data_IF_507691762507
#
_entry.id   IF_507691762507
#
_cell.length_a   1.000
_cell.length_b   1.000
_cell.length_c   1.000
_cell.angle_alpha   90.00
_cell.angle_beta   90.00
_cell.angle_gamma   90.00
#
_symmetry.space_group_name_H-M   'P 1'
#
loop_
_entity.id
_entity.type
_entity.pdbx_description
1 polymer ?
#
# COMPACT_ATOMS: atom_id res chain seq x y z
N UNK A 1 25.73 -24.41 24.93
CA UNK A 1 24.88 -25.13 23.20
C UNK A 1 25.44 -23.75 22.47
N UNK A 2 25.67 -24.24 21.00
CA UNK A 2 26.00 -23.25 20.08
C UNK A 2 24.75 -23.00 18.91
N UNK A 3 24.48 -22.36 18.99
CA UNK A 3 22.99 -21.96 18.24
C UNK A 3 24.45 -21.92 16.96
N UNK A 4 23.99 -22.62 16.14
CA UNK A 4 24.12 -23.12 14.68
C UNK A 4 23.11 -22.21 13.96
N UNK A 5 23.83 -20.68 13.59
CA UNK A 5 22.86 -19.41 12.74
C UNK A 5 23.50 -19.78 11.49
N UNK A 6 22.45 -20.66 10.70
CA UNK A 6 22.24 -20.69 9.53
C UNK A 6 22.46 -19.75 8.78
N UNK A 7 23.14 -18.70 7.76
CA UNK A 7 23.47 -17.46 7.62
C UNK A 7 21.76 -16.95 7.02
N UNK A 8 21.35 -15.64 7.43
CA UNK A 8 20.08 -15.30 7.55
C UNK A 8 20.23 -15.32 5.71
N UNK A 9 19.58 -15.36 4.70
CA UNK A 9 19.50 -15.71 3.53
C UNK A 9 19.11 -14.39 2.88
N UNK A 10 19.84 -13.14 2.76
CA UNK A 10 19.43 -12.04 2.08
C UNK A 10 19.58 -11.72 0.71
N UNK A 11 19.38 -12.94 0.00
CA UNK A 11 19.24 -13.28 -1.38
C UNK A 11 17.95 -12.65 -2.04
N UNK A 12 17.77 -11.98 -2.49
CA UNK A 12 16.42 -11.55 -3.16
C UNK A 12 16.48 -12.26 -4.24
N UNK A 13 14.35 -12.84 -4.31
CA UNK A 13 14.46 -13.93 -5.37
C UNK A 13 14.25 -13.54 -6.73
N UNK A 14 14.09 -13.82 -8.28
CA UNK A 14 13.83 -13.97 -9.70
C UNK A 14 12.01 -14.04 -9.55
N UNK A 15 11.58 -13.42 -10.69
CA UNK A 15 10.15 -13.79 -10.74
C UNK A 15 9.89 -15.16 -10.83
N UNK A 16 10.91 -15.90 -11.68
CA UNK A 16 11.22 -17.19 -12.20
C UNK A 16 11.14 -17.94 -11.28
N UNK A 17 12.56 -18.00 -9.86
CA UNK A 17 12.27 -18.25 -8.83
C UNK A 17 11.31 -18.67 -8.07
N UNK A 18 10.66 -17.46 -7.55
CA UNK A 18 9.58 -17.21 -6.84
C UNK A 18 7.79 -18.52 -7.61
N UNK A 19 8.17 -18.08 -8.88
CA UNK A 19 6.55 -18.82 -9.49
C UNK A 19 6.92 -20.45 -9.86
N UNK A 20 8.27 -20.63 -9.47
CA UNK A 20 8.59 -22.09 -9.27
C UNK A 20 8.46 -22.91 -8.25
N UNK A 21 7.90 -21.94 -6.76
CA UNK A 21 7.51 -22.67 -5.38
C UNK A 21 6.20 -23.25 -5.69
N UNK A 22 5.94 -23.93 -4.81
CA UNK A 22 4.49 -24.34 -4.39
C UNK A 22 4.09 -23.95 -3.34
N UNK A 23 3.34 -22.76 -4.10
CA UNK A 23 2.71 -21.61 -3.11
C UNK A 23 1.00 -21.49 -3.30
N UNK A 24 0.49 -22.73 -3.33
CA UNK A 24 -1.20 -22.50 -3.83
C UNK A 24 -2.06 -21.46 -3.08
N UNK A 25 -2.60 -20.56 -3.28
CA UNK A 25 -2.89 -19.66 -3.09
C UNK A 25 -2.09 -17.89 -2.91
N UNK A 26 -1.18 -18.37 -3.07
CA UNK A 26 -0.34 -16.86 -3.07
C UNK A 26 0.19 -16.44 -4.60
N UNK A 27 -0.08 -14.94 -4.78
CA UNK A 27 0.23 -14.31 -5.67
C UNK A 27 1.90 -13.38 -5.82
N UNK A 28 2.27 -13.55 -6.54
CA UNK A 28 3.69 -12.16 -6.61
C UNK A 28 3.00 -11.04 -7.23
N UNK A 29 2.73 -10.03 -6.61
CA UNK A 29 2.42 -8.77 -7.01
C UNK A 29 3.59 -7.60 -7.12
N UNK A 30 2.62 -6.59 -7.07
CA UNK A 30 3.55 -5.23 -7.08
C UNK A 30 4.08 -5.31 -5.16
N UNK A 31 5.04 -4.86 -4.92
CA UNK A 31 5.52 -4.56 -3.60
C UNK A 31 6.38 -6.31 -2.82
N UNK A 32 5.37 -7.48 -3.34
CA UNK A 32 5.46 -8.14 -2.35
C UNK A 32 5.15 -9.84 -2.93
N UNK A 33 4.42 -10.89 -2.09
CA UNK A 33 4.13 -12.05 -2.09
C UNK A 33 2.59 -11.70 -1.09
N UNK A 34 1.43 -11.96 -1.62
CA UNK A 34 0.46 -11.79 -1.35
C UNK A 34 -0.51 -13.15 -1.19
N UNK A 35 -1.64 -13.17 -0.28
CA UNK A 35 -2.36 -14.22 -0.18
C UNK A 35 -3.61 -13.76 0.88
N UNK A 36 -4.87 -14.40 0.54
CA UNK A 36 -6.25 -13.81 1.09
C UNK A 36 -6.51 -15.05 1.37
N UNK A 37 -6.91 -15.22 2.90
CA UNK A 37 -7.61 -15.93 3.30
C UNK A 37 -9.39 -15.47 3.70
N UNK A 38 -9.95 -16.57 3.26
CA UNK A 38 -11.70 -16.07 3.61
C UNK A 38 -11.75 -17.16 5.07
N UNK A 39 -12.01 -15.98 5.86
CA UNK A 39 -12.06 -16.87 7.09
C UNK A 39 -13.87 -16.46 7.13
N UNK A 40 -14.56 -16.30 6.54
CA UNK A 40 -15.84 -15.88 6.79
C UNK A 40 -16.72 -14.93 7.67
N UNK A 41 -15.57 -15.08 9.40
CA UNK A 41 -16.22 -14.21 10.38
C UNK A 41 -14.59 -13.54 11.42
N UNK A 42 -14.81 -12.39 11.72
CA UNK A 42 -14.03 -11.82 12.55
C UNK A 42 -13.33 -12.66 13.69
N UNK A 43 -14.13 -13.96 14.00
CA UNK A 43 -13.24 -14.53 15.05
C UNK A 43 -12.40 -15.60 14.38
N UNK A 44 -12.47 -16.56 13.61
CA UNK A 44 -11.80 -16.82 12.77
C UNK A 44 -11.15 -16.57 12.23
N UNK A 45 -10.66 -15.05 11.52
CA UNK A 45 -9.45 -14.50 11.07
C UNK A 45 -8.84 -13.80 12.40
N UNK A 46 -9.50 -13.43 13.67
CA UNK A 46 -8.25 -13.53 14.79
C UNK A 46 -7.44 -14.45 15.50
N UNK A 47 -8.36 -15.81 15.23
CA UNK A 47 -7.13 -16.96 15.59
C UNK A 47 -6.35 -16.89 14.76
N UNK A 48 -6.66 -17.20 13.44
CA UNK A 48 -5.46 -17.31 12.06
C UNK A 48 -4.33 -15.99 12.24
N UNK A 49 -4.51 -14.89 12.54
CA UNK A 49 -3.68 -14.05 13.13
C UNK A 49 -2.88 -14.37 14.22
N UNK A 50 -3.45 -14.85 15.14
CA UNK A 50 -2.64 -15.04 16.46
C UNK A 50 -1.63 -16.58 16.04
N UNK A 51 -2.11 -17.27 14.99
CA UNK A 51 -1.05 -18.17 14.93
C UNK A 51 0.02 -18.23 13.60
N UNK A 52 -0.80 -17.01 12.73
CA UNK A 52 0.14 -16.46 11.46
C UNK A 52 1.87 -15.81 12.40
N UNK A 53 1.24 -14.83 14.00
CA UNK A 53 1.79 -14.38 14.41
C UNK A 53 2.85 -14.63 14.99
N UNK A 54 2.93 -15.80 16.19
CA UNK A 54 3.53 -16.90 16.56
C UNK A 54 4.35 -17.97 15.37
N UNK A 55 4.20 -17.77 14.43
CA UNK A 55 4.89 -18.66 13.52
C UNK A 55 6.10 -17.65 12.75
N UNK A 56 5.90 -16.47 12.67
CA UNK A 56 6.39 -14.98 11.94
C UNK A 56 7.68 -14.85 13.16
N UNK A 57 7.01 -14.73 14.71
CA UNK A 57 8.22 -14.71 15.95
C UNK A 57 9.25 -15.40 15.77
N UNK A 58 8.70 -17.00 15.67
CA UNK A 58 9.47 -17.82 15.72
C UNK A 58 10.43 -18.08 14.50
N UNK A 59 10.05 -17.57 13.65
CA UNK A 59 11.00 -16.96 12.35
C UNK A 59 11.64 -16.00 12.57
N UNK A 60 11.23 -14.93 13.12
CA UNK A 60 12.28 -13.88 13.28
C UNK A 60 11.95 -12.78 12.26
N UNK A 61 10.62 -13.46 11.18
CA UNK A 61 9.88 -12.76 10.03
C UNK A 61 8.63 -12.22 10.27
N UNK A 62 8.57 -10.86 9.58
CA UNK A 62 6.82 -10.49 10.06
C UNK A 62 6.16 -10.31 8.70
N UNK A 63 5.28 -10.59 8.77
CA UNK A 63 4.09 -10.11 7.94
C UNK A 63 3.64 -8.87 7.96
N UNK A 64 2.95 -8.55 7.10
CA UNK A 64 1.81 -7.55 7.01
C UNK A 64 0.64 -7.62 6.87
N UNK A 65 -0.10 -7.61 8.14
CA UNK A 65 -1.38 -9.02 8.34
C UNK A 65 -2.60 -7.29 7.77
N UNK A 66 -3.99 -6.94 7.30
CA UNK A 66 -5.13 -6.80 7.10
C UNK A 66 -6.15 -8.22 7.51
N UNK A 67 -6.46 -7.59 8.96
CA UNK A 67 -7.82 -8.56 9.46
C UNK A 67 -9.36 -7.41 8.82
N UNK A 68 -10.10 -7.96 7.84
CA UNK A 68 -11.23 -7.86 7.80
C UNK A 68 -12.31 -8.65 8.44
N UNK A 69 -13.75 -8.20 8.49
CA UNK A 69 -14.86 -8.66 8.86
C UNK A 69 -14.85 -10.68 8.23
N UNK A 70 -14.55 -10.53 6.77
CA UNK A 70 -15.04 -11.60 6.00
C UNK A 70 -13.16 -12.70 5.71
N UNK A 71 -12.21 -11.79 6.02
CA UNK A 71 -10.43 -12.57 5.53
C UNK A 71 -9.48 -11.43 6.16
N UNK A 72 -9.05 -12.78 6.18
CA UNK A 72 -7.26 -12.22 6.39
C UNK A 72 -6.06 -11.64 4.90
N UNK A 73 -5.89 -10.52 5.02
CA UNK A 73 -4.88 -10.63 4.05
C UNK A 73 -3.89 -10.70 4.49
N UNK A 74 -2.49 -11.52 3.49
CA UNK A 74 -1.23 -11.10 4.05
C UNK A 74 -0.52 -10.80 3.06
N UNK A 75 0.73 -9.82 3.14
CA UNK A 75 1.48 -9.42 2.36
C UNK A 75 3.19 -9.80 3.22
N UNK A 76 4.06 -10.27 2.29
CA UNK A 76 5.33 -10.89 2.88
C UNK A 76 6.20 -10.25 1.99
N UNK A 77 7.06 -9.57 2.54
CA UNK A 77 8.39 -8.97 1.99
C UNK A 77 9.77 -9.18 3.30
N UNK A 78 10.77 -9.20 2.77
CA UNK A 78 11.68 -8.56 3.47
C UNK A 78 12.27 -7.36 2.94
N UNK A 79 11.46 -6.51 4.37
CA UNK A 79 12.40 -5.27 4.61
C UNK A 79 13.50 -4.70 4.48
N UNK A 80 14.42 -5.35 5.30
CA UNK A 80 15.70 -5.60 5.30
C UNK A 80 16.05 -5.66 3.51
N UNK A 81 16.02 -5.60 3.06
CA UNK A 81 16.32 -6.51 1.90
C UNK A 81 15.49 -5.43 0.40
N UNK A 82 14.55 -4.70 0.13
CA UNK A 82 13.33 -4.31 -0.24
C UNK A 82 12.94 -5.44 -1.06
N UNK A 83 12.73 -6.52 -0.83
CA UNK A 83 12.31 -7.93 -1.91
C UNK A 83 11.92 -9.06 -0.86
N UNK A 84 11.61 -10.13 -2.32
CA UNK A 84 11.01 -11.56 -1.62
C UNK A 84 12.39 -12.28 -1.55
N UNK A 85 12.66 -12.86 -0.60
CA UNK A 85 13.93 -14.01 -0.12
C UNK A 85 13.41 -15.24 0.06
N UNK A 86 13.72 -16.56 0.56
CA UNK A 86 13.51 -17.47 0.74
C UNK A 86 13.00 -17.32 2.21
N UNK A 87 13.19 -16.60 3.09
CA UNK A 87 12.18 -16.38 4.55
C UNK A 87 10.87 -15.77 3.70
N UNK A 88 10.27 -15.26 3.04
CA UNK A 88 9.22 -14.79 2.70
C UNK A 88 8.51 -16.49 2.41
N UNK A 89 9.44 -17.26 1.17
CA UNK A 89 8.76 -18.56 0.84
C UNK A 89 8.25 -19.41 2.06
N UNK A 90 9.21 -19.41 2.90
CA UNK A 90 9.38 -20.21 4.35
C UNK A 90 7.57 -20.25 4.82
N UNK A 91 7.88 -18.73 5.43
CA UNK A 91 6.31 -17.98 6.02
C UNK A 91 5.27 -18.70 5.04
N UNK A 92 5.46 -18.41 4.05
CA UNK A 92 4.24 -18.55 3.18
C UNK A 92 3.59 -19.77 3.05
N UNK A 93 4.40 -20.88 3.28
CA UNK A 93 4.11 -22.16 3.65
C UNK A 93 3.48 -22.33 4.91
N UNK A 94 4.68 -21.80 5.84
CA UNK A 94 4.28 -22.55 7.49
C UNK A 94 2.28 -21.84 7.38
N UNK A 95 2.20 -20.70 6.26
CA UNK A 95 0.99 -19.63 6.94
C UNK A 95 -0.15 -20.51 5.69
N UNK A 96 0.08 -21.41 4.54
CA UNK A 96 -0.55 -22.29 3.89
C UNK A 96 -1.32 -23.49 4.86
N UNK A 97 -0.45 -24.14 6.01
CA UNK A 97 0.03 -25.37 7.04
C UNK A 97 -1.22 -24.83 7.48
N UNK A 98 -0.82 -23.76 8.34
CA UNK A 98 -1.96 -23.43 9.59
C UNK A 98 -3.28 -22.88 9.23
N UNK A 99 -3.61 -22.09 7.70
CA UNK A 99 -4.63 -21.98 7.37
C UNK A 99 -5.49 -23.59 7.12
N UNK A 100 -5.12 -24.56 6.96
CA UNK A 100 -5.23 -25.51 6.49
C UNK A 100 -5.92 -26.48 7.85
N UNK A 101 -5.23 -26.02 8.98
CA UNK A 101 -5.72 -26.82 9.90
C UNK A 101 -6.55 -25.70 11.01
N UNK A 102 -7.01 -24.47 10.52
CA UNK A 102 -8.21 -23.55 10.89
C UNK A 102 -9.24 -23.76 9.74
N UNK A 103 -8.97 -24.60 9.09
CA UNK A 103 -10.57 -25.09 7.95
C UNK A 103 -10.50 -23.86 6.96
N UNK A 104 -9.35 -23.06 6.47
CA UNK A 104 -9.80 -21.37 5.95
C UNK A 104 -8.88 -21.84 4.59
N UNK A 105 -9.84 -21.28 3.41
CA UNK A 105 -8.79 -21.28 1.92
C UNK A 105 -8.31 -20.04 1.40
N UNK A 106 -7.55 -20.01 0.88
CA UNK A 106 -6.88 -18.49 0.35
C UNK A 106 -7.59 -18.97 -0.94
N UNK A 107 -8.18 -17.42 -1.72
CA UNK A 107 -8.92 -17.07 -2.59
C UNK A 107 -7.96 -16.18 -3.34
N UNK A 108 -6.99 -16.68 -3.75
CA UNK A 108 -5.97 -15.58 -4.81
C UNK A 108 -6.23 -15.11 -6.24
N UNK A 109 -7.78 -15.35 -6.34
CA UNK A 109 -8.79 -14.21 -7.53
C UNK A 109 -9.31 -13.10 -7.23
N UNK A 110 -9.63 -13.17 -5.66
CA UNK A 110 -9.78 -11.35 -5.05
C UNK A 110 -8.62 -10.86 -4.58
N UNK A 111 -7.37 -11.17 -4.80
CA UNK A 111 -6.15 -10.26 -4.83
C UNK A 111 -6.11 -9.34 -5.99
N UNK A 112 -5.80 -7.99 -5.65
CA UNK A 112 -5.31 -7.41 -6.59
C UNK A 112 -4.49 -6.38 -5.90
N UNK A 113 -3.54 -5.42 -6.41
CA UNK A 113 -2.42 -4.96 -6.08
C UNK A 113 -2.67 -3.34 -7.50
N UNK A 114 -3.00 -2.48 -6.55
CA UNK A 114 -3.13 -0.81 -7.26
C UNK A 114 -2.36 -0.07 -7.12
N UNK A 115 -1.85 0.35 -8.08
CA UNK A 115 -0.41 1.84 -7.82
C UNK A 115 -0.93 2.97 -8.81
N UNK A 116 -0.94 3.87 -8.23
CA UNK A 116 -1.06 5.39 -8.85
C UNK A 116 0.29 5.75 -10.23
N UNK A 117 0.44 5.51 -11.59
CA UNK A 117 0.55 6.17 -12.38
C UNK A 117 0.40 7.60 -12.86
N UNK A 118 1.28 8.12 -12.36
CA UNK A 118 1.02 9.83 -12.56
C UNK A 118 1.49 10.35 -13.30
N UNK A 119 1.39 10.52 -14.61
CA UNK A 119 1.86 11.17 -15.94
C UNK A 119 2.40 12.57 -15.64
N UNK A 120 3.65 12.59 -15.74
CA UNK A 120 4.62 14.10 -15.59
C UNK A 120 5.74 13.98 -16.82
N UNK A 121 6.03 15.49 -17.76
CA UNK A 121 7.02 15.73 -17.88
C UNK A 121 8.46 15.77 -16.81
N UNK A 122 8.14 16.23 -15.63
CA UNK A 122 9.20 16.50 -14.67
C UNK A 122 8.44 16.10 -13.19
N UNK A 123 8.62 14.67 -12.82
CA UNK A 123 8.56 14.23 -11.32
C UNK A 123 8.75 15.24 -10.16
N UNK A 124 10.23 15.26 -10.36
CA UNK A 124 11.14 16.85 -9.70
C UNK A 124 10.11 17.50 -9.11
N UNK A 125 9.48 18.11 -9.82
CA UNK A 125 8.74 19.20 -9.64
C UNK A 125 7.33 18.94 -9.12
N UNK A 126 6.56 17.67 -9.46
CA UNK A 126 5.11 17.26 -9.09
C UNK A 126 5.17 16.46 -7.37
N UNK A 127 6.27 15.48 -6.86
CA UNK A 127 6.45 14.51 -6.36
C UNK A 127 6.36 15.05 -4.88
N UNK A 128 6.85 16.43 -4.34
CA UNK A 128 6.86 17.20 -2.74
C UNK A 128 5.31 17.26 -2.98
N UNK A 129 4.73 18.10 -3.80
CA UNK A 129 3.03 18.48 -3.50
C UNK A 129 2.20 16.57 -3.24
N UNK A 130 2.45 15.82 -3.89
CA UNK A 130 2.21 14.12 -3.46
C UNK A 130 2.55 14.08 -2.40
N UNK A 131 3.63 14.21 -2.30
CA UNK A 131 4.33 13.34 -0.77
C UNK A 131 3.20 14.49 -0.06
N UNK A 132 3.04 15.42 -0.20
CA UNK A 132 2.31 16.61 1.15
C UNK A 132 0.95 15.96 1.18
N UNK A 133 0.28 15.80 -0.19
CA UNK A 133 -1.02 15.68 -0.14
C UNK A 133 -1.29 14.09 0.41
N UNK A 134 -0.58 13.10 0.05
CA UNK A 134 -1.34 12.06 0.49
C UNK A 134 -0.12 11.04 2.09
N UNK A 135 0.47 12.12 2.56
CA UNK A 135 1.43 11.64 3.18
C UNK A 135 2.79 10.73 3.37
N UNK A 136 2.86 10.70 2.26
CA UNK A 136 4.08 9.81 1.57
C UNK A 136 5.09 10.05 1.73
N UNK A 137 6.37 8.73 1.65
CA UNK A 137 7.43 9.05 2.13
C UNK A 137 8.25 8.83 0.71
N UNK A 138 9.48 9.54 0.55
CA UNK A 138 10.13 9.27 -1.00
C UNK A 138 10.97 7.82 -0.63
N UNK A 139 10.59 7.24 -1.79
CA UNK A 139 11.78 6.02 -2.06
C UNK A 139 11.83 6.10 -3.63
N UNK A 140 13.02 6.03 -3.94
CA UNK A 140 13.98 6.00 -5.18
C UNK A 140 13.11 7.52 -5.85
N UNK A 141 12.31 7.07 -7.15
CA UNK A 141 11.54 8.08 -8.01
C UNK A 141 10.24 7.19 -7.48
N UNK A 142 9.79 6.76 -6.69
CA UNK A 142 8.67 6.61 -6.11
C UNK A 142 8.04 7.06 -4.72
N UNK A 143 6.96 7.35 -4.48
CA UNK A 143 6.29 8.00 -3.25
C UNK A 143 5.45 6.23 -2.81
N UNK A 144 6.21 6.17 -1.32
CA UNK A 144 5.20 4.89 -0.88
C UNK A 144 4.84 5.41 0.96
N UNK A 145 3.52 4.72 0.89
CA UNK A 145 2.55 4.97 2.43
C UNK A 145 3.28 4.25 3.24
N UNK A 146 4.11 5.23 4.22
CA UNK A 146 4.73 4.52 5.12
C UNK A 146 4.36 3.61 6.24
N UNK A 147 2.69 3.65 6.24
CA UNK A 147 1.61 2.66 6.92
C UNK A 147 1.23 1.51 5.69
N UNK A 148 2.51 1.11 4.79
CA UNK A 148 2.04 0.11 3.97
C UNK A 148 0.29 -0.02 3.55
N UNK A 149 -0.76 0.70 3.61
CA UNK A 149 -1.83 0.87 3.09
C UNK A 149 -2.37 1.18 1.94
N UNK A 150 -1.87 2.35 1.80
CA UNK A 150 -1.78 3.28 0.69
C UNK A 150 -1.12 2.57 -0.49
N UNK A 151 -1.49 2.84 -1.84
CA UNK A 151 -1.12 2.70 -3.16
C UNK A 151 0.09 2.88 -3.19
N UNK A 152 1.07 2.22 -3.56
CA UNK A 152 2.27 3.31 -4.03
C UNK A 152 2.25 4.48 -5.11
N UNK A 153 3.09 5.50 -5.59
CA UNK A 153 2.45 6.35 -6.07
C UNK A 153 3.97 6.64 -7.47
N UNK A 154 3.80 6.33 -9.01
CA UNK A 154 4.90 6.26 -9.42
C UNK A 154 4.95 6.76 -10.38
N UNK A 155 6.22 7.61 -11.21
CA UNK A 155 5.40 8.89 -12.30
C UNK A 155 6.08 8.50 -13.57
N UNK A 156 5.19 8.63 -14.56
CA UNK A 156 5.68 7.84 -15.66
C UNK A 156 6.35 9.16 -16.24
N UNK A 157 7.50 9.43 -17.23
CA UNK A 157 7.94 10.10 -18.00
C UNK A 157 7.35 10.73 -19.02
N UNK A 158 6.76 11.50 -19.94
CA UNK A 158 5.94 12.08 -20.86
C UNK A 158 7.17 13.17 -21.66
N UNK A 159 6.93 13.11 -22.69
CA UNK A 159 7.60 14.11 -23.65
C UNK A 159 6.29 15.30 -23.66
N UNK A 160 7.01 16.65 -23.25
CA UNK A 160 5.92 17.28 -23.04
C UNK A 160 5.35 18.44 -24.09
N UNK A 161 3.81 19.07 -23.62
CA UNK A 161 2.86 19.38 -24.75
C UNK A 161 1.81 19.27 -25.22
N UNK A 162 1.15 17.90 -25.19
CA UNK A 162 -0.08 17.98 -25.69
C UNK A 162 -0.61 17.79 -24.75
N UNK A 163 -1.29 19.13 -25.00
CA UNK A 163 -2.85 19.67 -23.81
C UNK A 163 -3.66 18.38 -23.99
N UNK A 164 -3.74 17.60 -24.79
CA UNK A 164 -4.95 16.28 -24.72
C UNK A 164 -5.18 15.28 -23.44
N UNK A 165 -3.77 15.52 -22.32
CA UNK A 165 -3.57 14.60 -21.63
C UNK A 165 -4.05 15.26 -20.43
N UNK A 166 -4.79 15.87 -19.93
CA UNK A 166 -5.31 16.38 -18.96
C UNK A 166 -5.94 15.30 -17.95
N UNK A 167 -5.41 15.32 -16.61
CA UNK A 167 -6.22 14.24 -15.83
C UNK A 167 -7.38 14.37 -15.85
N UNK A 168 -7.97 13.16 -16.22
CA UNK A 168 -9.26 13.16 -16.17
C UNK A 168 -10.49 12.92 -14.75
N UNK A 169 -9.71 12.33 -13.59
CA UNK A 169 -10.17 11.93 -12.45
C UNK A 169 -9.54 12.44 -11.20
N UNK A 170 -9.20 12.79 -10.16
CA UNK A 170 -8.51 13.05 -9.15
C UNK A 170 -8.85 12.44 -7.62
N UNK A 171 -7.79 12.33 -6.92
CA UNK A 171 -7.57 11.52 -5.93
C UNK A 171 -8.33 12.41 -4.55
N UNK A 172 -9.60 12.06 -3.75
CA UNK A 172 -9.97 12.16 -2.50
C UNK A 172 -9.49 12.14 -1.67
N UNK A 173 -8.26 12.71 -0.62
CA UNK A 173 -7.59 12.44 0.28
C UNK A 173 -8.32 12.72 1.48
N UNK A 174 -9.29 11.98 2.50
CA UNK A 174 -9.63 12.09 3.26
C UNK A 174 -8.90 11.95 4.70
N UNK A 175 -8.98 13.29 5.19
CA UNK A 175 -7.69 13.75 6.48
C UNK A 175 -8.87 14.13 7.70
N UNK A 176 -8.55 14.05 8.95
CA UNK A 176 -9.17 14.71 10.09
C UNK A 176 -9.28 16.01 10.16
N UNK A 177 -10.75 16.69 10.68
CA UNK A 177 -10.20 18.48 10.24
C UNK A 177 -9.52 18.70 10.96
N UNK A 178 -8.76 18.54 12.42
CA UNK A 178 -7.26 19.25 12.72
C UNK A 178 -6.12 18.96 11.95
N UNK A 179 -6.03 17.96 10.89
CA UNK A 179 -5.02 17.77 10.25
C UNK A 179 -4.92 18.44 8.82
N UNK A 180 -6.58 18.98 8.38
CA UNK A 180 -6.83 19.58 6.96
C UNK A 180 -5.58 20.98 6.34
N UNK A 181 -5.85 21.73 7.23
CA UNK A 181 -5.44 23.02 7.15
C UNK A 181 -3.37 22.97 7.44
N UNK A 182 -2.89 22.02 8.04
CA UNK A 182 -1.31 21.75 7.76
C UNK A 182 -1.22 20.76 6.66
N UNK A 183 -2.12 20.00 6.13
CA UNK A 183 -1.76 19.00 4.95
C UNK A 183 -2.29 20.57 3.88
N UNK A 184 -2.90 21.02 3.53
CA UNK A 184 -3.26 22.01 2.95
C UNK A 184 -1.90 23.29 2.47
N UNK A 185 -1.26 23.10 3.64
CA UNK A 185 -0.34 24.40 3.66
C UNK A 185 1.08 23.58 3.73
N UNK A 186 1.30 22.15 3.98
CA UNK A 186 2.51 21.52 3.32
C UNK A 186 2.39 21.61 1.83
N UNK A 187 1.33 21.34 1.18
CA UNK A 187 1.26 20.82 -0.57
C UNK A 187 1.20 22.33 -0.95
N UNK A 188 0.97 23.32 -0.94
CA UNK A 188 1.37 24.75 -1.14
C UNK A 188 2.67 25.29 -0.91
N UNK A 189 3.18 24.74 0.55
CA UNK A 189 4.93 25.34 0.31
C UNK A 189 5.49 24.34 -0.02
N UNK A 190 4.84 23.15 -1.07
CA UNK A 190 5.40 22.64 -1.87
C UNK A 190 5.36 22.73 -3.45
N UNK A 191 4.83 23.59 -3.70
CA UNK A 191 4.45 24.53 -4.88
C UNK A 191 3.15 24.26 -5.20
N UNK A 192 2.45 23.48 -4.97
CA UNK A 192 0.99 23.40 -5.20
C UNK A 192 0.56 24.72 -5.21
N UNK A 193 -1.12 24.51 -5.48
CA UNK A 193 -1.87 25.59 -5.72
C UNK A 193 -3.22 25.18 -4.93
N UNK A 194 -3.65 26.60 -4.47
CA UNK A 194 -5.33 26.17 -3.86
C UNK A 194 -6.34 26.74 -5.46
N UNK A 195 -6.96 25.52 -6.03
CA UNK A 195 -7.44 26.10 -6.98
C UNK A 195 -9.36 26.56 -6.72
N UNK A 196 -9.78 25.58 -5.65
CA UNK A 196 -11.01 25.70 -5.18
C UNK A 196 -11.30 25.77 -3.90
N UNK A 197 -11.75 26.52 -2.93
CA UNK A 197 -12.06 26.44 -1.47
C UNK A 197 -13.38 26.87 -0.96
N UNK A 198 -14.54 26.93 -2.60
CA UNK A 198 -15.67 27.42 -2.34
C UNK A 198 -16.58 26.27 -1.50
N UNK A 199 -16.16 25.26 -1.27
CA UNK A 199 -16.46 23.69 -0.37
C UNK A 199 -15.68 23.76 0.82
N UNK A 200 -14.82 24.30 1.38
CA UNK A 200 -14.35 24.65 2.78
C UNK A 200 -15.82 24.37 3.72
N UNK A 201 -15.15 23.88 5.09
CA UNK A 201 -14.29 22.76 5.42
C UNK A 201 -14.54 21.52 4.51
N UNK A 202 -15.80 21.35 3.93
CA UNK A 202 -15.55 19.96 3.52
C UNK A 202 -15.20 19.37 2.72
N UNK A 203 -14.87 19.82 1.70
CA UNK A 203 -12.86 19.60 1.01
C UNK A 203 -12.52 21.08 0.24
N UNK A 204 -11.47 21.39 -0.37
CA UNK A 204 -10.58 21.86 -1.04
C UNK A 204 -9.64 20.99 -2.03
N UNK A 205 -9.69 22.10 -3.54
CA UNK A 205 -8.99 21.40 -4.35
C UNK A 205 -7.55 22.10 -4.44
N UNK A 206 -6.60 21.42 -4.07
CA UNK A 206 -5.55 21.70 -4.68
C UNK A 206 -4.79 21.32 -6.30
N UNK A 207 -4.38 21.77 -7.09
CA UNK A 207 -3.13 21.25 -7.93
C UNK A 207 -1.89 21.44 -7.68
N UNK A 208 -0.97 20.47 -7.97
CA UNK A 208 0.23 20.09 -8.55
C UNK A 208 0.80 21.26 -9.43
N UNK A 209 2.27 21.32 -9.86
CA UNK A 209 2.66 22.60 -10.53
C UNK A 209 2.45 22.08 -12.19
N UNK A 210 1.63 20.44 -12.82
CA UNK A 210 1.53 20.65 -13.80
C UNK A 210 -0.15 20.45 -14.18
N UNK A 211 -0.87 21.07 -12.95
CA UNK A 211 -2.31 21.09 -12.80
C UNK A 211 -2.81 19.64 -12.75
N UNK A 212 -2.53 18.59 -12.39
CA UNK A 212 -3.32 17.41 -11.76
C UNK A 212 -3.77 17.98 -10.13
N UNK A 213 -4.95 17.12 -10.59
CA UNK A 213 -5.90 17.88 -8.87
C UNK A 213 -5.80 16.27 -8.16
N UNK A 214 -5.99 17.15 -6.74
CA UNK A 214 -6.49 16.42 -5.65
C UNK A 214 -7.82 17.35 -4.74
N UNK A 215 -8.26 16.77 -3.79
CA UNK A 215 -9.13 17.57 -2.90
C UNK A 215 -8.58 16.75 -1.24
N UNK A 216 -8.28 17.48 -0.21
CA UNK A 216 -8.14 17.53 1.07
C UNK A 216 -9.63 17.98 1.39
N UNK A 217 -10.49 16.37 1.69
CA UNK A 217 -11.44 16.31 2.29
C UNK A 217 -11.71 16.16 3.78
N UNK A 218 -12.30 16.34 4.42
CA UNK A 218 -12.77 16.31 5.80
C UNK A 218 -14.67 15.96 5.70
N UNK A 219 -14.95 15.42 7.06
CA UNK A 219 -16.42 14.97 7.56
C UNK A 219 -17.12 16.17 7.48
N UNK A 220 -16.21 17.38 7.57
CA UNK A 220 -17.74 18.56 8.47
C UNK A 220 -18.31 18.75 7.15
N UNK A 221 -19.42 19.64 7.31
CA UNK A 221 -20.35 20.62 6.85
C UNK A 221 -20.81 20.05 5.45
N UNK A 222 -20.83 18.36 5.36
CA UNK A 222 -21.18 17.53 4.33
C UNK A 222 -22.87 17.07 4.86
N UNK A 223 -23.78 17.29 3.66
CA UNK A 223 -25.12 17.08 4.20
C UNK A 223 -25.32 15.96 4.54
N UNK A 224 -25.54 14.95 5.47
CA UNK A 224 -25.11 13.70 5.87
C UNK A 224 -25.66 12.54 5.08
N UNK A 225 -24.97 11.74 3.95
CA UNK A 225 -25.32 10.73 3.19
C UNK A 225 -24.60 9.65 3.85
N UNK A 226 -25.27 9.06 5.37
CA UNK A 226 -25.62 8.05 6.17
C UNK A 226 -25.64 6.86 5.00
N UNK A 227 -24.31 6.22 4.23
CA UNK A 227 -24.49 4.98 3.98
C UNK A 227 -23.26 4.18 3.95
#
# INVERSE_FOLDING_TARGET
MTESSTPDPQRTLSNDEIAQQDLPGWARLAGGLFARFETGDFQTGLELVSAFGAAAEEAGHHPDLVLTYPALEVKLVSHDVGGITSRDIQLAQAFNGLAKVHSVSAAPAALAEVELALDTPDHEKIAPFWAAVLDYEQDGDELVDPSGRGPTMWFQKRDSEDAEASQRFHLDVWVSPDVAQDRISAATAAGGTVVDESQAPSFVVLADADGNKACICTSLDRAGTGS
#
